data_IF_979850687447
#
_entry.id   IF_979850687447
#
_cell.length_a   1.000
_cell.length_b   1.000
_cell.length_c   1.000
_cell.angle_alpha   90.00
_cell.angle_beta   90.00
_cell.angle_gamma   90.00
#
_symmetry.space_group_name_H-M   'P 1'
#
loop_
_entity.id
_entity.type
_entity.pdbx_description
1 polymer ?
#
# COMPACT_ATOMS: atom_id res chain seq x y z
N UNK A 1 13.02 10.91 9.34
CA UNK A 1 12.10 9.70 10.61
C UNK A 1 12.55 8.45 10.87
N UNK A 2 11.97 7.82 9.39
CA UNK A 2 12.39 6.53 8.85
C UNK A 2 13.76 5.92 8.82
N UNK A 3 14.80 6.50 7.79
CA UNK A 3 15.96 6.73 7.57
C UNK A 3 16.77 6.19 9.32
N UNK A 4 16.36 7.53 10.15
CA UNK A 4 16.48 7.47 11.37
C UNK A 4 17.08 6.47 12.81
N UNK A 5 15.45 5.53 11.89
CA UNK A 5 15.67 4.29 13.00
C UNK A 5 13.81 4.06 13.42
N UNK A 6 12.80 5.30 12.59
CA UNK A 6 11.27 5.12 12.85
C UNK A 6 10.81 3.99 11.83
N UNK A 7 9.79 3.80 12.50
CA UNK A 7 8.48 3.18 12.04
C UNK A 7 7.62 3.71 11.13
N UNK A 8 7.28 3.56 10.05
CA UNK A 8 5.80 4.34 9.00
C UNK A 8 5.22 3.11 8.93
N UNK A 9 3.83 3.37 8.83
CA UNK A 9 2.10 2.87 8.53
C UNK A 9 2.08 3.26 7.58
N UNK A 10 1.54 3.04 6.41
CA UNK A 10 0.63 3.87 5.45
C UNK A 10 -0.44 2.84 4.93
N UNK A 11 -1.28 3.72 4.67
CA UNK A 11 -2.33 2.91 3.79
C UNK A 11 -3.31 3.42 2.42
N UNK A 12 -3.35 2.66 1.83
CA UNK A 12 -4.79 3.27 1.06
C UNK A 12 -3.36 3.91 -0.19
N UNK A 13 -3.91 5.06 -0.93
CA UNK A 13 -3.54 6.54 -1.45
C UNK A 13 -2.51 6.69 -0.61
N UNK A 14 -1.94 6.52 0.64
CA UNK A 14 -0.96 6.92 1.21
C UNK A 14 -0.12 6.49 0.93
N UNK A 15 0.44 4.72 0.47
CA UNK A 15 1.12 4.51 0.24
C UNK A 15 2.03 4.76 -1.20
N UNK A 16 1.59 4.74 -2.45
CA UNK A 16 1.99 5.51 -3.60
C UNK A 16 1.97 6.73 -3.61
N UNK A 17 1.42 7.79 -2.98
CA UNK A 17 1.35 9.02 -3.06
C UNK A 17 2.64 9.43 -2.38
N UNK A 18 3.12 8.83 -1.33
CA UNK A 18 4.12 8.90 -0.57
C UNK A 18 5.69 8.75 -1.74
N UNK A 19 5.83 7.71 -2.49
CA UNK A 19 6.90 7.19 -2.85
C UNK A 19 6.71 7.95 -4.10
N UNK A 20 5.53 8.62 -4.27
CA UNK A 20 5.84 9.22 -5.56
C UNK A 20 6.50 10.94 -4.89
N UNK A 21 5.88 11.50 -4.45
CA UNK A 21 6.32 12.67 -3.82
C UNK A 21 7.76 12.63 -3.39
N UNK A 22 8.60 11.31 -2.70
CA UNK A 22 9.93 11.24 -2.83
C UNK A 22 10.79 10.53 -4.23
N UNK A 23 10.17 10.58 -5.19
CA UNK A 23 10.35 10.54 -6.64
C UNK A 23 11.01 11.73 -7.01
N UNK A 24 9.88 12.48 -7.11
CA UNK A 24 9.41 13.90 -7.31
C UNK A 24 10.33 15.36 -6.81
N UNK A 25 11.50 14.96 -5.70
CA UNK A 25 12.08 15.72 -4.76
C UNK A 25 12.86 16.35 -5.95
N UNK A 26 12.83 17.93 -6.24
CA UNK A 26 12.95 18.86 -6.77
C UNK A 26 12.58 18.88 -8.51
N UNK A 27 11.72 17.94 -8.96
CA UNK A 27 11.06 18.00 -9.74
C UNK A 27 9.39 18.43 -9.72
N UNK A 28 8.76 18.83 -10.88
CA UNK A 28 7.70 19.52 -10.99
C UNK A 28 6.98 18.60 -11.61
N UNK A 29 5.89 17.55 -10.92
CA UNK A 29 4.99 16.34 -11.65
C UNK A 29 3.43 17.17 -11.72
N UNK A 30 3.33 18.38 -11.01
CA UNK A 30 1.78 18.70 -10.86
C UNK A 30 1.57 19.47 -12.41
N UNK A 31 0.46 18.71 -12.99
CA UNK A 31 -0.21 19.49 -14.05
C UNK A 31 -0.78 21.20 -13.97
N UNK A 32 -1.08 22.22 -14.61
CA UNK A 32 -1.06 23.38 -14.64
C UNK A 32 -2.77 23.66 -13.65
N UNK A 33 -3.34 22.29 -14.11
CA UNK A 33 -5.29 22.64 -13.62
C UNK A 33 -5.34 22.56 -11.86
N UNK A 34 -3.96 22.26 -11.41
CA UNK A 34 -3.74 22.07 -9.63
C UNK A 34 -3.26 23.38 -9.48
N UNK A 35 -2.37 23.84 -9.61
CA UNK A 35 -1.45 25.02 -9.01
C UNK A 35 -1.32 25.79 -9.69
N UNK A 36 -1.83 26.35 -11.49
CA UNK A 36 -1.74 27.11 -12.26
C UNK A 36 0.00 27.47 -12.96
N UNK A 37 0.49 26.07 -12.55
CA UNK A 37 1.99 26.05 -13.03
C UNK A 37 2.30 24.98 -14.06
N UNK A 38 2.93 25.33 -15.54
CA UNK A 38 3.11 23.86 -15.54
C UNK A 38 3.63 22.95 -15.28
N UNK A 39 3.44 21.82 -15.24
CA UNK A 39 4.73 21.01 -14.83
C UNK A 39 6.10 20.33 -16.00
N UNK A 40 7.22 20.27 -15.15
CA UNK A 40 8.57 20.25 -15.83
C UNK A 40 8.53 19.56 -17.08
N UNK A 41 8.87 19.77 -18.58
CA UNK A 41 8.84 19.11 -19.26
C UNK A 41 9.83 18.02 -19.31
N UNK A 42 8.99 16.47 -19.54
CA UNK A 42 9.59 15.14 -19.51
C UNK A 42 10.17 14.81 -18.02
N UNK A 43 8.82 15.17 -17.79
CA UNK A 43 9.38 15.20 -15.73
C UNK A 43 9.20 13.68 -15.67
N UNK A 44 8.48 12.87 -16.21
CA UNK A 44 8.91 11.15 -16.23
C UNK A 44 9.88 10.60 -16.04
N UNK A 45 10.75 11.21 -16.70
CA UNK A 45 12.35 11.06 -16.86
C UNK A 45 13.54 11.70 -16.02
N UNK A 46 12.82 12.58 -15.27
CA UNK A 46 13.77 13.01 -14.34
C UNK A 46 13.39 12.79 -12.66
N UNK A 47 12.11 12.02 -12.64
CA UNK A 47 12.04 11.31 -11.69
C UNK A 47 13.05 10.64 -11.21
N UNK A 48 13.36 10.40 -9.95
CA UNK A 48 14.03 9.25 -8.83
C UNK A 48 14.00 8.25 -8.16
N UNK A 49 14.01 7.19 -8.78
CA UNK A 49 13.69 5.76 -8.20
C UNK A 49 14.50 5.53 -6.61
N UNK A 50 15.38 6.08 -6.63
CA UNK A 50 16.37 5.83 -5.42
C UNK A 50 16.05 6.12 -4.38
N UNK A 51 15.29 7.44 -4.19
CA UNK A 51 14.59 7.78 -3.19
C UNK A 51 12.89 7.10 -2.95
N UNK A 52 12.71 6.26 -3.32
CA UNK A 52 11.44 5.74 -3.14
C UNK A 52 11.43 4.58 -2.14
N UNK A 53 10.91 4.09 -0.97
CA UNK A 53 10.72 3.03 -0.22
C UNK A 53 10.43 2.18 -0.86
N UNK A 54 9.21 1.61 -1.38
CA UNK A 54 8.71 0.40 -1.90
C UNK A 54 9.05 0.18 -3.44
N UNK A 55 8.81 1.48 -4.25
CA UNK A 55 8.43 1.35 -5.93
C UNK A 55 9.40 1.67 -6.85
N UNK A 56 9.45 0.96 -8.03
CA UNK A 56 10.04 1.71 -8.96
C UNK A 56 9.21 1.41 -10.06
N UNK A 57 10.23 1.81 -11.88
CA UNK A 57 9.74 2.46 -13.05
C UNK A 57 8.47 2.49 -13.12
N UNK A 58 7.55 2.92 -12.35
CA UNK A 58 6.26 3.34 -12.24
C UNK A 58 5.90 4.66 -13.06
N UNK A 59 4.68 4.72 -13.79
CA UNK A 59 4.48 6.00 -14.64
C UNK A 59 3.01 6.91 -13.62
N UNK A 60 3.52 7.93 -13.77
CA UNK A 60 2.96 8.80 -13.52
C UNK A 60 1.52 9.35 -14.23
N UNK A 61 0.20 9.01 -13.35
CA UNK A 61 -0.90 9.06 -14.34
C UNK A 61 -1.00 10.96 -14.42
N UNK A 62 -1.32 11.48 -15.60
CA UNK A 62 -1.29 12.90 -15.81
C UNK A 62 -3.33 13.19 -15.71
N UNK A 63 -4.05 12.30 -15.99
CA UNK A 63 -5.42 12.86 -16.19
C UNK A 63 -6.25 12.89 -14.84
N UNK A 64 -6.55 13.68 -14.33
CA UNK A 64 -7.39 14.20 -13.16
C UNK A 64 -8.71 13.44 -13.27
N UNK A 65 -9.19 13.19 -14.67
CA UNK A 65 -10.10 12.44 -14.38
C UNK A 65 -9.66 10.31 -14.46
N UNK A 66 -9.44 10.48 -14.24
CA UNK A 66 -8.71 8.76 -13.84
C UNK A 66 -8.07 8.89 -11.90
N UNK A 67 -8.13 8.20 -11.42
CA UNK A 67 -8.79 8.07 -9.73
C UNK A 67 -7.66 7.31 -9.28
N UNK A 68 -6.60 7.42 -9.84
CA UNK A 68 -5.32 6.47 -9.55
C UNK A 68 -3.97 7.84 -9.78
N UNK A 69 -3.08 7.66 -9.01
CA UNK A 69 -1.91 8.56 -9.22
C UNK A 69 -0.41 8.06 -10.16
N UNK A 70 -1.04 6.52 -10.38
CA UNK A 70 0.32 6.06 -11.21
C UNK A 70 0.16 4.65 -11.35
N UNK A 71 0.66 4.25 -12.13
CA UNK A 71 0.68 2.65 -12.63
C UNK A 71 1.38 1.59 -11.29
N UNK A 72 1.65 1.98 -10.15
CA UNK A 72 1.54 1.25 -8.95
C UNK A 72 0.10 0.87 -8.80
N UNK A 73 -0.90 1.72 -8.62
CA UNK A 73 -1.93 1.44 -8.51
C UNK A 73 -2.74 -0.10 -9.43
N UNK A 74 -3.05 -0.88 -8.88
CA UNK A 74 -3.73 -1.89 -10.06
C UNK A 74 -5.29 -1.76 -9.89
N UNK A 75 -6.22 -0.89 -8.89
CA UNK A 75 -7.76 -0.58 -8.94
C UNK A 75 -8.59 -0.88 -10.09
N UNK A 76 -8.00 0.10 -11.03
CA UNK A 76 -8.85 0.01 -12.55
C UNK A 76 -8.72 -0.91 -12.92
N UNK A 77 -7.54 -1.97 -13.13
CA UNK A 77 -6.82 -3.07 -13.91
C UNK A 77 -7.73 -4.72 -13.44
N UNK A 78 -7.83 -4.79 -12.12
CA UNK A 78 -8.80 -5.49 -11.40
C UNK A 78 -10.40 -5.39 -11.70
N UNK A 79 -10.64 -6.27 -11.96
CA UNK A 79 -12.33 -6.43 -11.56
C UNK A 79 -12.41 -7.13 -10.06
N UNK A 80 -12.69 -5.91 -9.05
CA UNK A 80 -13.15 -6.50 -7.84
C UNK A 80 -14.33 -7.26 -7.57
N UNK A 81 -14.59 -8.45 -6.89
CA UNK A 81 -15.69 -8.99 -6.63
C UNK A 81 -15.16 -8.89 -5.26
N UNK A 82 -16.35 -8.39 -4.56
CA UNK A 82 -16.02 -8.11 -2.77
C UNK A 82 -16.42 -9.81 -2.27
N UNK A 83 -17.00 -10.61 -2.95
CA UNK A 83 -16.90 -12.21 -2.64
C UNK A 83 -16.00 -12.67 -2.40
N UNK A 84 -15.30 -12.31 -3.43
CA UNK A 84 -14.07 -13.42 -3.54
C UNK A 84 -12.16 -12.64 -3.98
N UNK A 85 -12.91 -11.16 -3.17
CA UNK A 85 -11.08 -10.56 -3.21
C UNK A 85 -10.61 -10.69 -1.90
N UNK A 86 -9.87 -11.48 -1.80
CA UNK A 86 -8.65 -11.93 -1.50
C UNK A 86 -7.47 -12.36 -1.54
N UNK A 87 -6.21 -12.31 -0.26
CA UNK A 87 -5.39 -12.09 -0.48
C UNK A 87 -4.26 -12.77 0.24
N UNK A 88 -3.69 -13.87 0.24
CA UNK A 88 -2.71 -14.94 0.90
C UNK A 88 -1.37 -14.39 1.62
N UNK A 89 -1.35 -14.29 3.02
CA UNK A 89 -0.24 -14.05 3.28
C UNK A 89 0.92 -14.91 3.26
N UNK A 90 1.99 -14.59 3.52
CA UNK A 90 3.14 -15.31 2.73
C UNK A 90 3.13 -16.70 3.87
N UNK A 91 3.96 -17.46 3.81
CA UNK A 91 4.37 -18.39 4.81
C UNK A 91 5.20 -18.46 5.67
N UNK A 92 5.12 -18.25 6.88
CA UNK A 92 5.56 -17.77 8.30
C UNK A 92 5.50 -18.59 9.54
N UNK A 93 6.73 -18.97 10.38
CA UNK A 93 6.96 -19.48 11.78
C UNK A 93 7.40 -19.03 12.53
N UNK A 94 6.81 -18.44 13.98
CA UNK A 94 7.55 -17.89 15.19
C UNK A 94 9.02 -18.27 14.99
N UNK A 95 9.57 -19.11 14.68
CA UNK A 95 11.00 -19.35 14.27
C UNK A 95 11.36 -18.35 13.03
N UNK A 96 10.77 -18.21 12.17
CA UNK A 96 11.30 -17.25 11.01
C UNK A 96 10.62 -16.21 10.20
N UNK A 97 9.78 -15.55 11.51
CA UNK A 97 8.90 -14.44 10.86
C UNK A 97 9.74 -13.25 10.71
N UNK A 98 9.74 -12.80 9.76
CA UNK A 98 10.84 -11.69 9.85
C UNK A 98 9.70 -10.11 10.74
N UNK A 99 8.73 -10.49 10.97
CA UNK A 99 8.37 -9.79 11.43
C UNK A 99 7.00 -9.94 12.19
N UNK A 100 6.75 -10.04 13.61
CA UNK A 100 6.13 -10.15 14.48
C UNK A 100 4.67 -9.62 13.89
N UNK A 101 4.04 -8.72 13.39
CA UNK A 101 3.54 -7.86 13.28
C UNK A 101 2.05 -9.16 12.33
N UNK A 102 2.82 -9.73 11.76
CA UNK A 102 2.59 -10.94 10.60
C UNK A 102 1.34 -11.77 11.68
N UNK A 103 1.70 -12.02 12.84
CA UNK A 103 0.59 -12.78 13.63
C UNK A 103 -0.74 -12.42 13.86
N UNK A 104 -1.70 -13.03 13.29
CA UNK A 104 -3.13 -13.18 13.10
C UNK A 104 -3.97 -14.41 14.02
N UNK A 105 -4.85 -13.43 14.58
CA UNK A 105 -6.13 -14.18 15.36
C UNK A 105 -6.04 -15.51 14.56
N UNK A 106 -6.90 -17.32 14.84
CA UNK A 106 -6.81 -18.03 13.98
C UNK A 106 -6.61 -18.33 13.76
N UNK A 107 -5.18 -18.41 13.37
CA UNK A 107 -4.14 -18.69 12.33
C UNK A 107 -4.51 -19.20 10.82
N UNK A 108 -5.21 -18.20 10.05
CA UNK A 108 -5.62 -17.67 9.21
C UNK A 108 -4.44 -17.16 8.12
N UNK A 109 -4.39 -17.74 6.91
CA UNK A 109 -3.59 -16.82 5.78
C UNK A 109 -4.39 -16.59 4.94
N UNK A 110 -5.76 -16.60 4.58
CA UNK A 110 -6.27 -16.37 3.72
C UNK A 110 -6.94 -15.00 4.32
N UNK A 111 -6.90 -13.32 3.95
CA UNK A 111 -7.47 -12.23 4.00
C UNK A 111 -7.97 -11.44 3.08
N UNK A 112 -9.00 -11.25 3.96
CA UNK A 112 -10.74 -10.43 2.36
C UNK A 112 -9.41 -9.21 2.57
N UNK A 113 -9.80 -9.04 0.65
CA UNK A 113 -9.11 -7.70 0.58
C UNK A 113 -9.52 -6.57 1.21
N UNK A 114 -8.70 -5.51 1.21
CA UNK A 114 -9.07 -4.38 1.71
C UNK A 114 -9.83 -3.35 0.84
N UNK A 115 -10.86 -2.60 0.93
CA UNK A 115 -11.32 -1.64 0.12
C UNK A 115 -10.43 0.04 0.63
N UNK A 116 -10.69 1.06 -0.56
CA UNK A 116 -9.90 2.07 -0.67
C UNK A 116 -9.85 2.55 -2.05
N UNK A 117 -8.80 3.22 -2.19
CA UNK A 117 -8.79 3.70 -3.74
C UNK A 117 -7.32 2.92 -3.85
N UNK A 118 -5.78 2.62 -3.59
CA UNK A 118 -5.02 1.99 -4.14
C UNK A 118 -5.35 0.80 -3.42
N UNK A 119 -5.36 -0.25 -3.86
CA UNK A 119 -5.91 -1.48 -3.18
C UNK A 119 -5.39 -2.69 -3.15
N UNK A 120 -4.34 -2.50 -4.28
CA UNK A 120 -3.58 -3.29 -4.73
C UNK A 120 -2.27 -2.45 -5.97
N UNK A 121 -0.85 -3.38 -5.34
CA UNK A 121 0.01 -3.07 -5.97
C UNK A 121 0.67 -3.69 -7.18
N UNK A 122 1.40 -3.70 -8.22
CA UNK A 122 1.76 -3.80 -9.19
C UNK A 122 3.20 -4.28 -8.68
N UNK A 123 2.67 -5.63 -8.89
CA UNK A 123 4.42 -6.69 -8.29
C UNK A 123 5.06 -6.15 -9.14
N UNK A 124 6.06 -6.15 -10.29
CA UNK A 124 6.98 -5.90 -10.84
C UNK A 124 7.59 -4.31 -10.36
N UNK A 125 6.61 -3.44 -10.24
CA UNK A 125 7.11 -2.39 -9.79
C UNK A 125 7.73 -2.55 -8.34
N UNK A 126 7.78 -3.44 -7.17
CA UNK A 126 8.33 -3.41 -6.11
C UNK A 126 9.37 -3.64 -6.09
N UNK A 127 10.17 -2.85 -5.42
CA UNK A 127 11.73 -3.15 -5.61
C UNK A 127 12.13 -4.44 -4.73
N UNK A 128 13.05 -4.96 -5.25
CA UNK A 128 13.70 -6.36 -5.10
C UNK A 128 13.97 -6.34 -3.23
N UNK A 129 14.31 -5.64 -3.15
CA UNK A 129 14.87 -5.73 -1.69
C UNK A 129 13.45 -5.35 -0.55
N UNK A 130 12.32 -5.36 -1.16
CA UNK A 130 10.67 -5.35 -0.52
C UNK A 130 10.58 -6.51 -0.34
N UNK A 131 10.05 -7.22 1.16
CA UNK A 131 9.09 -8.50 1.00
C UNK A 131 7.42 -8.04 0.83
N UNK A 132 6.89 -8.86 -0.17
CA UNK A 132 5.45 -9.32 -0.54
C UNK A 132 5.26 -10.11 0.79
N UNK A 133 4.60 -9.73 1.82
CA UNK A 133 3.79 -10.49 2.98
C UNK A 133 2.40 -10.98 2.56
N UNK A 134 1.77 -10.17 1.89
CA UNK A 134 0.46 -10.42 1.50
C UNK A 134 0.26 -10.54 -0.19
N UNK A 135 -0.74 -11.12 -0.93
CA UNK A 135 -0.56 -11.21 -2.20
C UNK A 135 -2.08 -12.19 -2.95
N UNK A 136 -2.04 -11.61 -4.33
CA UNK A 136 -2.50 -12.54 -5.19
C UNK A 136 -1.70 -13.03 -6.19
N UNK A 137 -1.08 -14.16 -6.52
CA UNK A 137 -0.47 -14.77 -7.18
C UNK A 137 -0.94 -14.38 -8.83
N UNK A 138 -1.90 -15.07 -9.07
CA UNK A 138 -2.80 -14.98 -10.22
C UNK A 138 -3.16 -14.08 -10.36
N UNK A 139 -2.69 -12.87 -10.30
CA UNK A 139 -3.35 -11.55 -10.99
C UNK A 139 -1.89 -10.94 -10.84
N UNK A 140 -1.22 -11.67 -10.37
CA UNK A 140 0.59 -10.13 -10.14
C UNK A 140 0.06 -8.95 -8.99
N UNK A 141 -0.48 -9.09 -7.88
CA UNK A 141 -0.76 -8.33 -7.37
C UNK A 141 -0.32 -8.29 -5.87
N UNK A 142 0.73 -7.37 -5.52
CA UNK A 142 0.82 -7.53 -3.99
C UNK A 142 -0.05 -6.57 -3.12
N UNK A 143 -0.32 -6.89 -1.51
CA UNK A 143 -1.48 -6.06 -0.86
C UNK A 143 -0.82 -6.10 0.37
N UNK A 144 0.22 -6.24 0.86
CA UNK A 144 1.07 -5.70 2.32
C UNK A 144 2.09 -6.40 1.89
N UNK A 145 2.76 -5.51 2.35
CA UNK A 145 4.46 -5.11 1.52
C UNK A 145 5.59 -4.24 3.01
N UNK A 146 6.75 -5.00 3.00
CA UNK A 146 7.13 -4.69 3.89
C UNK A 146 8.70 -4.13 3.72
N UNK A 147 9.67 -3.48 4.08
CA UNK A 147 9.98 -3.00 3.30
C UNK A 147 11.85 -2.57 4.61
N UNK A 148 13.19 -2.13 4.58
CA UNK A 148 13.59 -1.60 5.58
C UNK A 148 14.08 -0.30 4.66
N UNK A 149 14.13 1.09 5.64
CA UNK A 149 15.29 1.95 4.49
C UNK A 149 15.72 2.75 5.88
N UNK A 150 16.84 3.05 5.29
CA UNK A 150 18.44 3.27 6.46
C UNK A 150 17.87 2.49 7.86
N UNK A 151 18.11 2.99 9.03
CA UNK A 151 17.86 1.90 10.24
C UNK A 151 16.21 1.79 10.71
N UNK A 152 15.45 2.19 9.86
CA UNK A 152 14.21 1.80 10.08
C UNK A 152 13.49 1.21 9.13
N UNK A 153 12.07 1.17 9.50
CA UNK A 153 11.40 0.12 8.48
C UNK A 153 9.73 0.62 8.20
N UNK A 154 9.39 -0.29 7.26
CA UNK A 154 8.27 0.36 6.90
C UNK A 154 7.05 -0.96 6.37
N UNK A 155 5.66 -0.41 6.62
CA UNK A 155 4.48 -1.19 6.19
C UNK A 155 3.96 -0.40 5.36
N UNK A 156 3.77 -1.04 4.19
CA UNK A 156 2.32 -0.20 3.76
C UNK A 156 1.16 -1.71 2.86
N UNK A 157 -0.44 -1.13 3.03
CA UNK A 157 -1.47 -2.09 2.69
C UNK A 157 -1.88 -1.52 1.60
N UNK A 158 -2.45 -2.09 0.98
CA UNK A 158 -3.45 -1.60 -0.66
C UNK A 158 -4.88 -1.71 0.38
N UNK A 159 -5.34 -0.53 0.60
CA UNK A 159 -6.72 -0.52 1.16
C UNK A 159 -6.21 -0.03 2.53
N UNK A 160 -7.75 0.21 2.77
CA UNK A 160 -7.50 0.65 4.18
C UNK A 160 -8.73 0.05 4.92
N UNK A 161 -9.77 -0.11 4.58
CA UNK A 161 -11.36 -1.21 5.55
C UNK A 161 -11.14 -2.39 4.92
N UNK A 162 -10.94 -3.34 5.65
CA UNK A 162 -10.99 -5.21 5.44
C UNK A 162 -12.42 -5.58 5.46
N UNK A 163 -13.18 -4.40 5.61
CA UNK A 163 -15.09 -4.94 6.32
C UNK A 163 -15.65 -4.35 5.78
N UNK A 164 -15.60 -3.26 5.04
CA UNK A 164 -16.38 -2.55 4.84
C UNK A 164 -16.33 -2.08 2.96
N UNK A 165 -17.01 -3.12 2.23
CA UNK A 165 -17.19 -3.01 1.14
C UNK A 165 -17.67 -2.28 0.31
N UNK A 166 -18.10 -1.30 0.78
CA UNK A 166 -18.89 -0.30 -0.18
C UNK A 166 -18.34 1.22 0.11
N UNK A 167 -17.82 1.52 0.94
CA UNK A 167 -16.62 2.70 1.16
C UNK A 167 -17.04 3.96 0.57
N UNK A 168 -17.97 4.58 0.58
CA UNK A 168 -18.61 5.57 -0.42
C UNK A 168 -18.13 6.81 0.73
N UNK A 169 -17.64 7.71 -0.08
CA UNK A 169 -17.75 9.36 0.79
C UNK A 169 -19.06 9.71 1.51
N UNK A 170 -19.06 9.76 2.83
CA UNK A 170 -19.98 10.30 3.56
C UNK A 170 -20.90 9.01 4.03
N UNK A 171 -19.94 7.87 4.11
CA UNK A 171 -20.75 6.66 4.90
C UNK A 171 -20.31 6.33 6.40
N UNK A 172 -21.69 5.77 7.00
CA UNK A 172 -21.59 5.97 8.37
C UNK A 172 -19.97 5.26 8.79
N UNK A 173 -19.07 5.60 10.10
CA UNK A 173 -18.00 4.43 10.12
C UNK A 173 -18.24 3.01 10.76
N UNK A 174 -17.23 2.66 10.03
CA UNK A 174 -17.37 0.91 10.59
C UNK A 174 -17.49 0.89 11.93
N UNK A 175 -18.45 -0.13 12.38
CA UNK A 175 -18.69 -0.33 13.64
C UNK A 175 -17.70 -1.54 14.15
N UNK A 176 -16.23 -1.27 14.45
CA UNK A 176 -15.35 -2.12 15.27
C UNK A 176 -16.18 -3.65 15.84
N UNK A 177 -16.89 -3.27 16.70
CA UNK A 177 -17.67 -4.12 17.69
C UNK A 177 -17.88 -5.12 16.69
N UNK A 178 -18.50 -5.02 16.07
CA UNK A 178 -19.39 -5.87 14.69
C UNK A 178 -18.40 -6.92 14.43
N UNK A 179 -17.48 -6.55 14.24
CA UNK A 179 -16.29 -7.12 13.57
C UNK A 179 -14.55 -8.10 14.78
N UNK A 180 -15.00 -8.32 15.65
CA UNK A 180 -14.14 -8.86 16.80
C UNK A 180 -13.19 -9.66 16.58
N UNK A 181 -13.54 -10.43 14.74
CA UNK A 181 -13.15 -11.57 14.94
C UNK A 181 -11.82 -11.49 13.22
N UNK A 182 -12.56 -10.32 12.77
CA UNK A 182 -11.97 -9.35 11.72
C UNK A 182 -10.12 -9.71 11.78
N UNK A 183 -9.55 -10.90 10.80
CA UNK A 183 -8.50 -10.51 10.37
C UNK A 183 -7.36 -9.45 9.54
N UNK A 184 -8.24 -8.87 8.68
CA UNK A 184 -8.11 -7.71 8.41
C UNK A 184 -7.38 -6.54 9.14
N UNK A 185 -8.44 -6.75 10.25
CA UNK A 185 -8.57 -5.42 11.47
C UNK A 185 -7.21 -5.47 12.36
N UNK A 186 -7.05 -6.89 12.21
CA UNK A 186 -5.85 -7.81 13.58
C UNK A 186 -5.02 -6.97 13.01
N UNK A 187 -4.40 -7.58 11.65
CA UNK A 187 -3.42 -7.25 10.75
C UNK A 187 -3.05 -5.75 11.32
N UNK A 188 -4.17 -4.85 10.82
CA UNK A 188 -3.59 -3.09 11.24
C UNK A 188 -3.59 -3.20 12.51
N UNK A 189 -4.31 -3.88 13.32
CA UNK A 189 -3.74 -3.81 15.22
C UNK A 189 -2.19 -3.80 15.31
N UNK A 190 -1.47 -5.20 14.76
CA UNK A 190 -0.35 -5.68 15.12
C UNK A 190 0.47 -4.52 14.71
N UNK A 191 0.37 -3.78 13.33
CA UNK A 191 1.09 -2.89 12.97
C UNK A 191 1.27 -1.44 13.41
N UNK A 192 0.18 -1.55 14.27
CA UNK A 192 0.62 -0.49 15.21
C UNK A 192 1.08 -0.86 16.74
N UNK A 193 0.88 -1.79 17.46
CA UNK A 193 1.05 -2.43 18.72
C UNK A 193 2.48 -2.75 18.38
N UNK A 194 3.00 -3.69 17.51
CA UNK A 194 4.49 -4.17 17.54
C UNK A 194 5.83 -3.45 17.65
N UNK A 195 5.46 -1.97 16.86
CA UNK A 195 6.49 -1.36 16.63
C UNK A 195 6.63 -0.20 17.83
N UNK A 196 6.18 -0.63 19.06
CA UNK A 196 5.76 0.02 19.95
C UNK A 196 6.26 -0.34 21.37
N UNK A 197 6.83 -1.78 21.02
CA UNK A 197 7.05 -2.76 21.88
C UNK A 197 8.84 -2.76 21.76
#
# INVERSE_FOLDING_TARGET
YVVGGGFMFAMCSATDSFDIALSAEGVDICETMFDDDPSDPGYQGKINYDNTFAFKNFILERSPMVYEFSSIDMTSKRKINKETDYFTLMDYSAKWDPIPTMLIQNHTSLIKGFMGQTTAYERDQIKANVLVMGEQKTNGEARYIHGIKGKGFFTFYGGHDPEDYQHRVGDAKTELELHPNSPGYRLILNNVLFPAA
#
